data_IF_607031844731
#
_entry.id   IF_607031844731
#
_cell.length_a   1.000
_cell.length_b   1.000
_cell.length_c   1.000
_cell.angle_alpha   90.00
_cell.angle_beta   90.00
_cell.angle_gamma   90.00
#
_symmetry.space_group_name_H-M   'P 1'
#
loop_
_entity.id
_entity.type
_entity.pdbx_description
1 polymer ?
#
# COMPACT_ATOMS: atom_id res chain seq x y z
N UNK A 1 17.00 -8.30 -83.93
CA UNK A 1 16.14 -9.52 -82.86
C UNK A 1 16.41 -9.87 -81.77
N UNK A 2 17.53 -10.79 -81.40
CA UNK A 2 18.24 -10.66 -80.22
C UNK A 2 18.76 -10.13 -79.21
N UNK A 3 18.99 -8.64 -79.90
CA UNK A 3 19.84 -7.84 -79.08
C UNK A 3 18.65 -6.98 -78.03
N UNK A 4 17.43 -6.89 -78.33
CA UNK A 4 16.08 -6.06 -77.88
C UNK A 4 15.33 -7.08 -76.97
N UNK A 5 15.99 -8.41 -77.27
CA UNK A 5 15.01 -9.22 -76.48
C UNK A 5 15.56 -9.44 -75.05
N UNK A 6 16.88 -9.73 -74.46
CA UNK A 6 18.26 -9.58 -73.89
C UNK A 6 18.23 -8.41 -73.10
N UNK A 7 17.98 -6.80 -73.68
CA UNK A 7 17.52 -6.00 -73.05
C UNK A 7 16.43 -5.88 -71.88
N UNK A 8 15.32 -6.58 -72.19
CA UNK A 8 14.12 -6.13 -71.91
C UNK A 8 14.21 -7.44 -70.85
N UNK A 9 14.74 -8.81 -70.53
CA UNK A 9 14.71 -9.48 -69.45
C UNK A 9 15.94 -9.14 -68.31
N UNK A 10 17.12 -8.26 -69.35
CA UNK A 10 17.95 -7.51 -68.07
C UNK A 10 17.30 -6.17 -67.17
N UNK A 11 16.22 -5.44 -67.70
CA UNK A 11 15.54 -4.49 -66.87
C UNK A 11 14.83 -5.41 -66.20
N UNK A 12 13.74 -6.56 -66.44
CA UNK A 12 12.78 -7.32 -66.04
C UNK A 12 13.47 -7.71 -64.56
N UNK A 13 14.92 -8.20 -64.80
CA UNK A 13 15.44 -9.01 -63.41
C UNK A 13 15.70 -7.89 -62.70
N UNK A 14 16.45 -6.75 -63.26
CA UNK A 14 16.52 -5.56 -62.57
C UNK A 14 15.79 -5.35 -61.68
N UNK A 15 14.45 -4.81 -62.70
CA UNK A 15 13.27 -4.47 -61.41
C UNK A 15 12.76 -5.70 -60.28
N UNK A 16 12.72 -6.81 -60.70
CA UNK A 16 12.35 -7.91 -59.71
C UNK A 16 13.56 -8.03 -59.21
N UNK A 17 14.94 -7.91 -59.00
CA UNK A 17 16.00 -7.47 -57.90
C UNK A 17 15.46 -6.52 -57.17
N UNK A 18 15.51 -5.19 -57.74
CA UNK A 18 15.28 -3.99 -57.02
C UNK A 18 13.74 -4.54 -55.89
N UNK A 19 12.64 -4.95 -56.22
CA UNK A 19 11.39 -5.47 -55.44
C UNK A 19 11.95 -6.49 -54.40
N UNK A 20 12.42 -6.83 -54.56
CA UNK A 20 12.95 -8.63 -53.76
C UNK A 20 13.68 -7.93 -52.51
N UNK A 21 14.85 -6.47 -52.42
CA UNK A 21 15.45 -6.17 -51.90
C UNK A 21 14.49 -5.26 -50.41
N UNK A 22 12.74 -5.31 -50.96
CA UNK A 22 12.02 -3.75 -50.08
C UNK A 22 11.48 -4.86 -49.29
N UNK A 23 11.39 -6.26 -48.62
CA UNK A 23 11.12 -6.69 -48.17
C UNK A 23 11.73 -7.20 -46.75
N UNK A 24 12.09 -6.31 -46.42
CA UNK A 24 12.40 -6.52 -44.91
C UNK A 24 10.96 -6.19 -43.55
N UNK A 25 10.67 -7.47 -43.38
CA UNK A 25 9.24 -7.62 -42.60
C UNK A 25 9.50 -6.23 -41.46
N UNK A 26 9.01 -5.41 -41.45
CA UNK A 26 8.43 -4.24 -40.72
C UNK A 26 8.74 -5.19 -38.96
N UNK A 27 9.60 -4.67 -38.59
CA UNK A 27 9.56 -5.25 -36.82
C UNK A 27 8.59 -4.72 -36.21
N UNK A 28 7.96 -6.05 -35.90
CA UNK A 28 6.80 -6.81 -35.36
C UNK A 28 6.23 -4.82 -34.50
N UNK A 29 5.09 -4.33 -34.49
CA UNK A 29 4.98 -4.12 -34.00
C UNK A 29 4.94 -3.79 -32.59
N UNK A 30 5.65 -2.57 -31.79
CA UNK A 30 5.29 -3.14 -30.15
C UNK A 30 3.77 -2.83 -29.54
N UNK A 31 3.69 -3.86 -29.64
CA UNK A 31 2.10 -3.95 -28.92
C UNK A 31 2.32 -2.84 -27.24
N UNK A 32 1.80 -1.66 -27.78
CA UNK A 32 1.58 -0.79 -26.89
C UNK A 32 0.46 -1.46 -25.83
N UNK A 33 0.45 -1.43 -24.86
CA UNK A 33 -0.40 -1.58 -23.40
C UNK A 33 -0.32 -0.17 -23.06
N UNK A 34 -1.83 0.26 -22.38
CA UNK A 34 -2.06 1.30 -21.48
C UNK A 34 -2.43 1.13 -19.87
N UNK A 35 -1.72 1.94 -18.91
CA UNK A 35 -1.69 1.55 -17.80
C UNK A 35 -4.02 1.50 -17.55
N UNK A 36 -4.41 2.64 -17.74
CA UNK A 36 -5.65 2.87 -17.73
C UNK A 36 -6.20 3.63 -18.68
N UNK A 37 -7.76 3.48 -18.66
CA UNK A 37 -8.57 4.59 -19.63
C UNK A 37 -9.02 5.82 -18.37
N UNK A 38 -9.12 5.28 -17.37
CA UNK A 38 -9.28 6.39 -16.31
C UNK A 38 -8.15 7.52 -16.35
N UNK A 39 -9.04 9.12 -16.41
CA UNK A 39 -7.92 10.05 -16.48
C UNK A 39 -8.65 10.94 -15.39
N UNK A 40 -7.48 12.07 -15.03
CA UNK A 40 -7.76 13.52 -14.44
C UNK A 40 -7.58 14.41 -15.35
N UNK A 41 -8.19 15.24 -15.96
CA UNK A 41 -7.62 16.02 -16.76
C UNK A 41 -6.95 17.22 -15.83
N UNK A 42 -7.66 17.58 -14.74
CA UNK A 42 -7.07 18.64 -13.43
C UNK A 42 -6.65 18.17 -12.34
N UNK A 43 -5.21 18.86 -11.58
CA UNK A 43 -5.15 18.40 -10.47
C UNK A 43 -5.95 18.83 -9.24
N UNK A 44 -6.79 18.09 -8.79
CA UNK A 44 -7.70 18.32 -7.60
C UNK A 44 -7.73 17.32 -6.77
N UNK A 45 -7.77 18.12 -5.45
CA UNK A 45 -7.12 17.50 -4.10
C UNK A 45 -8.60 17.04 -3.85
N UNK A 46 -8.97 15.40 -3.56
CA UNK A 46 -10.12 15.02 -3.63
C UNK A 46 -10.66 14.37 -1.47
N UNK A 47 -9.44 15.03 -1.17
CA UNK A 47 -10.17 14.42 0.81
C UNK A 47 -8.89 15.25 0.99
N UNK A 48 -9.37 16.03 2.22
CA UNK A 48 -9.10 16.35 3.51
C UNK A 48 -7.34 15.72 4.14
N UNK A 49 -7.68 14.33 3.71
CA UNK A 49 -7.23 13.02 4.45
C UNK A 49 -5.82 13.09 3.75
N UNK A 50 -4.47 12.47 4.77
CA UNK A 50 -3.67 12.38 4.03
C UNK A 50 -2.89 11.34 3.94
N UNK A 51 -3.39 10.12 4.90
CA UNK A 51 -3.32 8.96 5.36
C UNK A 51 -3.75 7.71 5.16
N UNK A 52 -3.80 7.40 3.94
CA UNK A 52 -5.08 6.45 3.07
C UNK A 52 -4.82 4.82 3.40
N UNK A 53 -5.24 3.95 3.94
CA UNK A 53 -5.10 2.64 3.75
C UNK A 53 -5.61 1.78 3.02
N UNK A 54 -4.80 0.88 2.40
CA UNK A 54 -5.11 0.05 1.43
C UNK A 54 -4.66 -1.12 1.75
N UNK A 55 -5.85 -2.35 0.82
CA UNK A 55 -5.61 -3.56 1.75
C UNK A 55 -5.45 -4.60 0.18
N UNK A 56 -4.96 -5.96 -0.52
CA UNK A 56 -5.26 -6.58 -1.26
C UNK A 56 -6.32 -8.10 -0.87
N UNK A 57 -7.11 -7.75 -2.31
CA UNK A 57 -7.96 -9.43 -1.96
C UNK A 57 -7.91 -10.37 -2.52
N UNK A 58 -6.77 -10.40 -3.34
CA UNK A 58 -6.51 -11.38 -4.10
C UNK A 58 -4.98 -11.78 -5.11
N UNK A 59 -4.10 -12.86 -4.93
CA UNK A 59 -2.87 -12.54 -5.80
C UNK A 59 -3.29 -12.89 -7.44
N UNK A 60 -2.39 -12.35 -8.19
CA UNK A 60 -1.81 -13.10 -9.34
C UNK A 60 -1.08 -14.25 -9.98
N UNK A 61 -1.71 -15.27 -10.09
CA UNK A 61 -0.94 -16.74 -9.81
C UNK A 61 0.02 -16.71 -10.61
N UNK A 62 0.28 -15.58 -11.48
CA UNK A 62 1.73 -15.54 -12.77
C UNK A 62 3.06 -14.94 -11.94
N UNK A 63 2.81 -14.38 -10.76
CA UNK A 63 3.67 -13.53 -10.00
C UNK A 63 3.87 -13.92 -8.36
N UNK A 64 4.60 -14.31 -7.37
CA UNK A 64 4.68 -14.83 -6.27
C UNK A 64 4.38 -13.82 -5.48
N UNK A 65 3.86 -14.34 -4.59
CA UNK A 65 3.34 -13.43 -3.65
C UNK A 65 4.17 -12.21 -3.19
N UNK A 66 5.45 -12.57 -2.86
CA UNK A 66 6.14 -11.60 -2.04
C UNK A 66 6.60 -10.43 -3.02
N UNK A 67 6.98 -10.90 -4.14
CA UNK A 67 7.13 -9.51 -5.63
C UNK A 67 5.75 -9.34 -5.68
N UNK A 68 4.62 -8.87 -5.80
CA UNK A 68 3.53 -8.83 -5.81
C UNK A 68 3.15 -7.62 -4.87
N UNK A 69 3.45 -7.99 -3.30
CA UNK A 69 3.09 -7.09 -2.47
C UNK A 69 4.04 -6.05 -2.18
N UNK A 70 5.76 -6.63 -2.57
CA UNK A 70 6.45 -5.48 -2.69
C UNK A 70 6.10 -4.57 -3.44
N UNK A 71 5.67 -4.69 -5.32
CA UNK A 71 5.50 -4.09 -6.32
C UNK A 71 4.14 -3.18 -5.78
N UNK A 72 3.12 -3.59 -5.22
CA UNK A 72 1.74 -2.82 -4.95
C UNK A 72 2.04 -1.72 -4.12
N UNK A 73 3.45 -2.13 -2.84
CA UNK A 73 3.54 -1.54 -1.67
C UNK A 73 4.42 -0.77 -1.97
N UNK A 74 5.26 -1.09 -3.22
CA UNK A 74 5.97 0.35 -3.90
C UNK A 74 5.38 1.41 -4.65
N UNK A 75 4.46 0.76 -5.46
CA UNK A 75 3.48 1.87 -5.87
C UNK A 75 2.93 2.82 -5.43
N UNK A 76 2.63 2.70 -3.76
CA UNK A 76 2.06 3.81 -2.92
C UNK A 76 3.22 4.50 -2.33
N UNK A 77 4.32 3.85 -2.20
CA UNK A 77 5.21 4.33 -1.31
C UNK A 77 5.93 5.56 -2.19
N UNK A 78 6.02 5.41 -3.52
CA UNK A 78 6.39 6.31 -4.73
C UNK A 78 5.72 7.65 -4.37
N UNK A 79 4.89 7.92 -3.78
CA UNK A 79 3.71 9.13 -3.63
C UNK A 79 4.70 9.43 -2.16
N UNK A 80 4.59 8.46 -1.22
CA UNK A 80 5.09 8.91 0.23
C UNK A 80 6.84 9.50 -0.24
N UNK A 81 7.27 8.98 -1.06
CA UNK A 81 8.59 9.79 -1.04
C UNK A 81 9.02 11.15 -2.15
N UNK A 82 7.74 11.48 -2.57
CA UNK A 82 7.29 12.57 -3.32
C UNK A 82 7.02 13.49 -2.43
N UNK A 83 5.90 12.90 -1.62
CA UNK A 83 5.84 13.92 -0.68
C UNK A 83 5.29 13.32 0.60
N UNK A 84 6.33 13.68 1.89
CA UNK A 84 6.52 13.85 3.04
C UNK A 84 5.23 13.59 3.81
N UNK A 85 4.29 14.51 3.59
CA UNK A 85 2.74 14.79 3.66
C UNK A 85 1.84 13.43 3.26
N UNK A 86 2.21 12.59 3.13
CA UNK A 86 1.31 11.46 2.45
C UNK A 86 1.62 10.38 3.01
N UNK A 87 1.11 9.43 3.43
CA UNK A 87 1.01 7.99 3.96
C UNK A 87 -0.27 6.77 3.25
N UNK A 88 0.66 5.93 2.81
CA UNK A 88 0.04 4.67 2.37
C UNK A 88 -0.03 3.57 3.79
N UNK A 89 -1.12 3.32 4.09
CA UNK A 89 -0.75 1.78 5.33
C UNK A 89 -1.33 0.79 4.43
N UNK A 90 -0.59 -0.81 4.52
CA UNK A 90 -1.36 -1.72 3.73
C UNK A 90 -2.22 -2.03 5.73
N UNK A 91 -3.07 -2.37 5.13
CA UNK A 91 -4.14 -2.47 6.14
C UNK A 91 -5.18 -3.92 6.23
N UNK A 92 -5.17 -4.48 6.90
CA UNK A 92 -5.75 -6.25 6.56
C UNK A 92 -7.28 -5.76 7.06
N UNK A 93 -7.97 -4.95 7.54
CA UNK A 93 -9.49 -4.96 7.10
C UNK A 93 -10.51 -4.09 6.29
N UNK A 94 -10.70 -5.19 5.44
CA UNK A 94 -10.96 -4.55 4.04
C UNK A 94 -12.02 -3.73 3.86
N UNK A 95 -13.28 -3.80 4.73
CA UNK A 95 -14.48 -3.33 5.40
C UNK A 95 -13.95 -1.54 5.89
N UNK A 96 -12.49 -1.02 6.07
CA UNK A 96 -12.07 0.22 6.82
C UNK A 96 -10.90 0.53 5.55
N UNK A 97 -10.96 0.08 4.56
CA UNK A 97 -9.68 0.38 3.61
C UNK A 97 -10.27 1.59 2.48
N UNK A 98 -9.93 2.72 2.22
CA UNK A 98 -9.93 3.61 1.48
C UNK A 98 -9.64 3.02 -0.25
N UNK A 99 -8.54 1.91 -0.07
CA UNK A 99 -8.12 1.45 -1.24
C UNK A 99 -8.10 -0.26 -0.80
N UNK A 100 -8.73 -0.67 -2.37
CA UNK A 100 -8.76 -2.29 -2.85
C UNK A 100 -8.04 -2.43 -3.99
N UNK A 101 -6.71 -3.06 -3.36
CA UNK A 101 -6.45 -4.10 -5.24
C UNK A 101 -7.30 -5.12 -4.74
N UNK A 102 -7.50 -5.58 -6.13
CA UNK A 102 -7.76 -7.05 -6.85
C UNK A 102 -7.46 -7.07 -8.35
N UNK A 103 -6.81 -7.95 -8.39
CA UNK A 103 -6.91 -9.37 -9.39
C UNK A 103 -8.35 -9.36 -10.74
N UNK A 104 -8.81 -9.14 -11.45
CA UNK A 104 -10.53 -9.69 -12.03
C UNK A 104 -9.78 -9.81 -13.55
N UNK A 105 -11.35 -10.04 -14.06
CA UNK A 105 -11.01 -10.37 -15.50
C UNK A 105 -11.39 -8.87 -16.09
N UNK A 106 -10.84 -9.13 -16.91
CA UNK A 106 -11.35 -7.30 -18.25
C UNK A 106 -12.57 -7.42 -18.13
N UNK A 107 -13.75 -7.93 -18.37
CA UNK A 107 -15.01 -7.60 -18.32
C UNK A 107 -15.88 -7.34 -16.94
N UNK A 108 -15.00 -7.23 -15.62
CA UNK A 108 -14.99 -6.18 -14.78
C UNK A 108 -14.58 -4.89 -15.38
N UNK A 109 -13.97 -4.15 -16.16
CA UNK A 109 -13.71 -2.78 -16.46
C UNK A 109 -14.75 -2.44 -16.99
N UNK A 110 -14.94 -0.88 -16.76
CA UNK A 110 -16.05 -0.31 -17.15
C UNK A 110 -15.82 0.19 -18.42
N UNK A 111 -14.25 0.59 -18.60
CA UNK A 111 -13.90 0.23 -20.22
C UNK A 111 -12.48 -0.38 -20.04
N UNK A 112 -12.79 -1.56 -20.90
CA UNK A 112 -11.77 -2.57 -21.06
C UNK A 112 -10.22 -1.78 -22.54
N UNK A 113 -10.93 -0.97 -22.73
CA UNK A 113 -9.93 -0.58 -24.25
C UNK A 113 -10.31 1.06 -23.56
N UNK A 114 -8.75 1.44 -24.51
CA UNK A 114 -9.09 2.87 -24.69
C UNK A 114 -8.54 3.01 -26.61
N UNK A 115 -8.91 4.07 -26.86
CA UNK A 115 -8.50 4.32 -28.69
C UNK A 115 -7.69 5.57 -28.26
N UNK A 116 -6.69 5.03 -29.32
CA UNK A 116 -5.16 5.43 -29.41
C UNK A 116 -4.73 5.05 -30.88
N UNK A 117 -3.70 6.24 -31.44
CA UNK A 117 -3.39 5.95 -32.45
C UNK A 117 -2.32 4.94 -32.74
N UNK A 118 -2.38 3.60 -33.65
CA UNK A 118 -1.80 2.86 -33.96
C UNK A 118 -1.10 2.59 -35.78
N UNK A 119 -0.35 3.23 -35.46
CA UNK A 119 0.26 3.62 -36.26
C UNK A 119 -0.23 4.95 -37.35
N UNK A 120 -0.95 4.68 -38.37
CA UNK A 120 -2.06 5.82 -38.91
C UNK A 120 -3.38 5.71 -38.98
N UNK A 121 -3.59 4.92 -37.54
CA UNK A 121 -5.26 4.63 -37.70
C UNK A 121 -5.67 4.94 -36.09
N UNK A 122 -6.74 4.97 -35.62
CA UNK A 122 -6.81 4.57 -34.46
C UNK A 122 -7.49 2.98 -34.35
N UNK A 123 -6.38 2.76 -32.92
CA UNK A 123 -6.84 1.53 -32.79
C UNK A 123 -7.48 1.36 -31.32
N UNK A 124 -7.86 -0.28 -30.99
CA UNK A 124 -8.48 -0.19 -29.97
C UNK A 124 -7.42 -0.98 -29.19
N UNK A 125 -7.06 -0.36 -27.71
CA UNK A 125 -5.80 -0.99 -26.81
C UNK A 125 -6.40 -1.38 -25.56
N UNK A 126 -5.60 -2.65 -25.46
CA UNK A 126 -6.71 -3.26 -24.17
C UNK A 126 -5.91 -2.06 -22.83
N UNK A 127 -6.42 -2.10 -21.88
CA UNK A 127 -5.79 -1.15 -20.72
C UNK A 127 -5.37 -2.37 -19.54
N UNK A 128 -4.44 -1.97 -18.96
CA UNK A 128 -3.91 -3.00 -17.81
C UNK A 128 -4.70 -2.53 -16.47
N UNK A 129 -5.62 -1.52 -16.03
CA UNK A 129 -6.34 -1.71 -14.84
C UNK A 129 -7.27 -0.45 -14.99
N UNK A 130 -8.48 0.00 -13.76
CA UNK A 130 -9.07 0.89 -13.87
C UNK A 130 -9.24 1.01 -12.04
N UNK A 131 -9.93 2.09 -11.96
CA UNK A 131 -10.26 2.69 -10.69
C UNK A 131 -11.35 3.08 -10.77
N UNK A 132 -12.43 2.42 -10.12
CA UNK A 132 -13.53 2.26 -9.77
C UNK A 132 -14.10 2.92 -8.32
N UNK A 133 -15.10 3.77 -8.07
CA UNK A 133 -15.11 3.95 -7.08
C UNK A 133 -16.89 3.47 -6.30
N UNK A 134 -16.67 2.49 -5.53
CA UNK A 134 -17.84 1.45 -5.14
C UNK A 134 -18.64 2.24 -4.21
N UNK A 135 -20.10 2.01 -3.94
CA UNK A 135 -21.38 2.18 -3.53
C UNK A 135 -20.98 2.59 -1.62
N UNK A 136 -20.16 2.31 -1.22
CA UNK A 136 -19.47 2.44 -0.30
C UNK A 136 -18.87 4.08 0.61
N UNK A 137 -17.92 4.21 -0.93
CA UNK A 137 -17.33 5.42 -0.77
C UNK A 137 -16.10 4.68 -1.23
N UNK A 138 -15.12 3.83 -0.82
CA UNK A 138 -14.24 2.81 -1.24
C UNK A 138 -13.68 2.54 -2.83
N UNK A 139 -12.34 2.48 -3.15
CA UNK A 139 -11.74 3.01 -4.36
C UNK A 139 -11.72 1.46 -4.39
N UNK A 140 -11.93 0.47 -5.73
CA UNK A 140 -11.31 -0.48 -6.20
C UNK A 140 -10.55 0.35 -7.32
N UNK A 141 -9.11 -0.59 -7.30
CA UNK A 141 -8.04 -0.68 -7.95
C UNK A 141 -8.11 -2.29 -9.03
N UNK A 142 -9.02 -1.81 -9.87
CA UNK A 142 -9.07 -3.46 -10.50
C UNK A 142 -7.81 -3.25 -11.34
N UNK A 143 -7.00 -4.37 -11.12
CA UNK A 143 -5.96 -5.12 -12.32
C UNK A 143 -6.29 -6.63 -13.03
N UNK A 144 -5.85 -6.34 -14.39
CA UNK A 144 -6.57 -7.27 -15.08
C UNK A 144 -5.32 -8.83 -14.96
N UNK A 145 -6.27 -9.62 -14.61
CA UNK A 145 -5.83 -10.91 -14.18
C UNK A 145 -5.38 -11.79 -15.83
N UNK A 146 -5.60 -11.27 -16.73
CA UNK A 146 -5.43 -11.54 -18.57
C UNK A 146 -3.66 -10.49 -19.05
N UNK A 147 -3.33 -10.10 -18.21
CA UNK A 147 -2.10 -8.95 -18.44
C UNK A 147 -0.82 -9.30 -18.00
N UNK A 148 0.20 -10.12 -18.48
CA UNK A 148 1.54 -10.61 -17.73
C UNK A 148 1.79 -9.61 -16.90
N UNK A 149 1.48 -9.86 -15.64
CA UNK A 149 2.07 -8.43 -14.65
C UNK A 149 3.73 -8.80 -14.27
N UNK A 150 4.94 -7.86 -14.54
CA UNK A 150 5.88 -8.07 -13.53
C UNK A 150 5.89 -7.23 -12.40
N UNK A 151 6.87 -6.86 -12.07
CA UNK A 151 7.17 -6.31 -10.73
C UNK A 151 7.43 -4.96 -11.38
N UNK A 152 7.75 -4.42 -12.29
CA UNK A 152 7.76 -2.74 -13.02
C UNK A 152 6.52 -2.72 -13.07
N UNK A 153 5.94 -3.02 -14.11
CA UNK A 153 4.31 -2.67 -14.79
C UNK A 153 3.47 -3.03 -13.47
N UNK A 154 3.52 -3.96 -12.58
CA UNK A 154 2.39 -4.00 -11.82
C UNK A 154 3.04 -2.82 -10.24
N UNK A 155 4.19 -2.30 -10.42
CA UNK A 155 4.58 -0.93 -9.82
C UNK A 155 4.02 -0.07 -10.35
N UNK A 156 4.06 -0.14 -11.74
CA UNK A 156 4.00 1.07 -11.91
C UNK A 156 1.86 1.37 -12.58
N UNK A 157 0.99 0.18 -12.57
CA UNK A 157 0.35 -0.13 -12.45
C UNK A 157 -0.51 1.30 -11.11
N UNK A 158 -0.09 0.43 -10.20
CA UNK A 158 -0.29 1.02 -8.48
C UNK A 158 0.10 2.32 -8.46
N UNK A 159 1.35 2.62 -9.19
CA UNK A 159 1.44 3.94 -9.05
C UNK A 159 0.44 5.17 -9.51
N UNK A 160 0.25 4.86 -10.72
CA UNK A 160 -0.70 5.43 -11.72
C UNK A 160 -2.34 5.82 -11.11
N UNK A 161 -2.37 4.65 -10.53
CA UNK A 161 -4.25 4.53 -10.46
C UNK A 161 -4.03 5.54 -8.55
N UNK A 162 -3.12 4.43 -7.72
CA UNK A 162 -2.51 5.35 -6.90
C UNK A 162 -3.00 6.73 -6.91
N UNK A 163 -1.70 7.82 -7.97
CA UNK A 163 -1.86 8.89 -8.36
C UNK A 163 -3.49 9.67 -8.97
N UNK A 164 -4.29 8.91 -9.57
CA UNK A 164 -5.31 9.07 -9.51
C UNK A 164 -6.12 9.72 -8.36
N UNK A 165 -6.37 8.30 -7.41
CA UNK A 165 -6.99 8.73 -5.93
C UNK A 165 -6.34 9.62 -5.82
N UNK A 166 -5.11 10.24 -5.67
CA UNK A 166 -4.71 11.04 -4.90
C UNK A 166 -5.01 13.02 -6.09
N UNK A 167 -5.66 12.56 -7.01
CA UNK A 167 -6.33 14.14 -7.67
C UNK A 167 -5.05 13.94 -8.37
N UNK A 168 -3.99 13.59 -8.96
CA UNK A 168 -3.05 13.90 -9.66
C UNK A 168 -3.66 13.77 -10.90
N UNK A 169 -3.10 15.05 -12.31
CA UNK A 169 -3.49 14.71 -13.67
C UNK A 169 -2.96 13.69 -14.37
N UNK A 170 -3.48 13.63 -15.24
CA UNK A 170 -2.85 12.30 -16.36
C UNK A 170 -1.38 13.28 -17.27
N UNK A 171 -0.49 12.54 -17.24
CA UNK A 171 0.62 13.90 -18.23
C UNK A 171 0.83 12.49 -19.50
N UNK A 172 1.47 13.36 -20.91
CA UNK A 172 1.90 13.17 -21.78
C UNK A 172 2.98 12.83 -21.43
N UNK A 173 4.10 13.08 -20.35
CA UNK A 173 5.61 13.29 -20.49
C UNK A 173 5.97 11.65 -20.58
N UNK A 174 6.60 10.83 -21.00
CA UNK A 174 7.01 9.07 -20.82
C UNK A 174 7.85 9.19 -19.43
N UNK A 175 8.41 10.01 -19.27
CA UNK A 175 8.75 9.57 -18.28
C UNK A 175 7.80 10.06 -16.41
N UNK A 176 6.70 10.28 -16.38
CA UNK A 176 5.79 10.23 -15.58
C UNK A 176 5.51 9.43 -15.15
N UNK A 177 4.82 9.05 -13.87
CA UNK A 177 4.53 8.29 -13.22
C UNK A 177 2.58 8.11 -13.61
N UNK A 178 2.06 9.64 -13.88
CA UNK A 178 0.70 10.19 -14.53
C UNK A 178 0.96 9.55 -16.07
N UNK A 179 1.87 9.31 -16.71
CA UNK A 179 1.68 8.59 -17.77
C UNK A 179 0.86 7.17 -18.39
N UNK A 180 0.01 7.25 -19.36
CA UNK A 180 -0.91 6.94 -19.50
C UNK A 180 -0.17 5.26 -19.68
N UNK A 181 0.99 5.55 -20.75
CA UNK A 181 1.37 4.02 -21.33
C UNK A 181 2.29 3.10 -20.31
N UNK A 182 2.45 2.07 -20.62
CA UNK A 182 3.14 0.94 -20.03
C UNK A 182 4.58 1.20 -20.86
N UNK A 183 5.54 1.97 -20.27
CA UNK A 183 7.00 1.87 -21.18
C UNK A 183 7.51 1.01 -20.03
N UNK A 184 8.09 0.11 -20.63
CA UNK A 184 9.12 -1.17 -19.84
C UNK A 184 10.11 -0.18 -18.86
N UNK A 185 9.91 0.22 -18.06
CA UNK A 185 11.11 1.36 -17.66
C UNK A 185 10.74 1.23 -16.22
N UNK A 186 11.56 1.55 -15.43
CA UNK A 186 11.27 1.30 -13.94
C UNK A 186 10.97 2.81 -13.54
N UNK A 187 10.08 2.32 -12.29
CA UNK A 187 9.18 3.52 -11.73
C UNK A 187 9.94 4.23 -11.26
N UNK A 188 10.19 5.58 -11.89
CA UNK A 188 11.13 6.97 -11.40
C UNK A 188 10.51 7.86 -11.12
N UNK A 189 10.86 8.66 -10.27
CA UNK A 189 9.93 9.93 -9.71
C UNK A 189 10.56 11.31 -10.21
N UNK A 190 9.32 11.70 -11.37
CA UNK A 190 9.35 12.46 -11.73
C UNK A 190 9.79 13.90 -11.21
N UNK A 191 10.36 15.04 -11.90
CA UNK A 191 10.17 16.30 -11.14
C UNK A 191 8.75 16.94 -11.21
N UNK A 192 8.30 16.74 -12.19
CA UNK A 192 6.87 17.75 -12.58
C UNK A 192 5.46 16.71 -11.38
N UNK A 193 5.83 15.57 -11.23
CA UNK A 193 4.73 14.68 -10.45
C UNK A 193 4.92 15.17 -9.09
N UNK A 194 6.06 15.29 -8.73
CA UNK A 194 6.84 15.70 -6.95
C UNK A 194 5.91 17.49 -6.97
N UNK A 195 6.23 18.33 -7.58
CA UNK A 195 6.04 19.38 -7.89
C UNK A 195 4.30 19.31 -7.84
N UNK A 196 3.45 18.45 -8.67
CA UNK A 196 1.84 19.09 -8.51
C UNK A 196 1.79 18.23 -7.55
N UNK A 197 2.12 16.80 -6.79
CA UNK A 197 1.60 16.44 -5.78
C UNK A 197 1.92 17.31 -4.51
N UNK A 198 2.62 17.62 -4.29
CA UNK A 198 3.35 19.04 -2.57
C UNK A 198 2.11 19.82 -3.39
N UNK A 199 1.76 20.54 -4.34
CA UNK A 199 0.69 21.66 -4.54
C UNK A 199 -0.50 21.06 -4.16
N UNK A 200 -1.01 19.66 -3.92
CA UNK A 200 -2.31 19.32 -3.33
C UNK A 200 -1.81 19.23 -2.41
N UNK A 201 -1.01 18.25 -1.48
CA UNK A 201 -0.72 18.54 -0.05
C UNK A 201 0.13 18.77 0.43
N UNK A 202 0.16 19.90 0.91
CA UNK A 202 1.07 21.24 1.37
C UNK A 202 1.22 20.91 2.60
N UNK A 203 -0.17 21.11 3.52
CA UNK A 203 0.10 20.81 4.85
C UNK A 203 0.84 19.61 5.46
N UNK A 204 1.40 19.82 6.70
CA UNK A 204 1.76 18.53 7.24
C UNK A 204 0.86 17.42 8.07
N UNK A 205 0.72 16.65 7.66
CA UNK A 205 -0.75 15.99 8.02
C UNK A 205 -0.65 15.35 9.62
N UNK A 206 -1.21 15.23 10.36
CA UNK A 206 -1.46 15.18 11.71
C UNK A 206 -1.03 13.64 12.06
N UNK A 207 -2.10 13.11 10.72
CA UNK A 207 -2.71 11.60 10.77
C UNK A 207 -1.07 10.79 10.38
N UNK A 208 -0.10 11.08 10.06
CA UNK A 208 1.17 10.44 9.79
C UNK A 208 1.82 10.00 10.70
N UNK A 209 1.64 10.05 12.00
CA UNK A 209 1.91 9.57 13.55
C UNK A 209 1.13 8.78 13.90
N UNK A 210 0.05 9.00 13.74
CA UNK A 210 -1.30 7.98 14.07
C UNK A 210 -1.04 6.27 13.95
N UNK A 211 -1.49 5.58 14.73
CA UNK A 211 -1.37 4.04 14.02
C UNK A 211 -3.03 3.86 14.29
N UNK A 212 -3.53 2.91 13.56
CA UNK A 212 -4.85 2.19 13.41
C UNK A 212 -5.54 0.84 13.74
N UNK A 213 -6.21 0.58 14.23
CA UNK A 213 -6.84 -0.53 14.43
C UNK A 213 -7.39 -1.36 13.48
N UNK A 214 -6.97 -2.99 13.50
CA UNK A 214 -6.29 -3.79 14.35
C UNK A 214 -4.92 -3.10 14.29
N UNK A 215 -4.07 -3.20 15.80
CA UNK A 215 -3.32 -2.75 15.99
C UNK A 215 -2.35 -4.28 16.25
N UNK A 216 -1.12 -5.09 16.54
CA UNK A 216 -0.34 -5.84 16.77
C UNK A 216 0.86 -4.91 17.39
N UNK A 217 1.53 -4.94 18.61
CA UNK A 217 2.58 -4.57 19.23
C UNK A 217 3.31 -5.30 19.78
N UNK A 218 4.46 -5.31 19.81
CA UNK A 218 5.45 -6.39 20.70
C UNK A 218 5.69 -5.08 22.11
N UNK A 219 5.28 -5.49 23.38
CA UNK A 219 5.76 -5.15 24.61
C UNK A 219 6.63 -5.32 25.14
N UNK A 220 7.73 -5.03 25.36
CA UNK A 220 9.11 -5.65 26.27
C UNK A 220 9.05 -4.73 27.09
N UNK A 221 8.71 -3.56 27.38
CA UNK A 221 8.72 -2.32 28.10
C UNK A 221 7.68 -0.80 27.85
N UNK A 222 7.86 0.19 28.44
CA UNK A 222 7.53 1.11 27.61
C UNK A 222 6.81 1.65 26.07
N UNK A 223 5.56 1.55 25.93
CA UNK A 223 5.30 1.84 24.34
C UNK A 223 3.71 2.57 24.23
N UNK A 224 4.22 3.67 23.72
CA UNK A 224 2.72 4.56 23.15
C UNK A 224 2.86 4.76 22.16
N UNK A 225 1.23 4.56 21.51
CA UNK A 225 1.22 5.01 20.41
C UNK A 225 -0.27 5.64 20.17
N UNK A 226 -0.41 6.19 19.41
CA UNK A 226 -1.63 7.29 19.33
C UNK A 226 -2.43 6.92 18.38
N UNK A 227 -3.89 6.17 18.01
CA UNK A 227 -5.11 5.41 17.58
C UNK A 227 -5.57 6.13 17.00
N UNK A 228 -5.46 6.39 15.88
CA UNK A 228 -7.16 7.45 15.21
C UNK A 228 -8.53 6.40 14.89
N UNK A 229 -9.42 6.32 15.56
CA UNK A 229 -10.62 6.14 15.41
C UNK A 229 -11.66 6.20 14.73
N UNK A 230 -12.13 5.36 13.52
CA UNK A 230 -12.64 5.83 12.95
C UNK A 230 -14.83 5.85 13.02
N UNK A 231 -14.92 5.20 14.16
CA UNK A 231 -15.97 5.27 14.79
C UNK A 231 -16.33 5.28 15.92
N UNK A 232 -16.64 5.41 17.68
CA UNK A 232 -17.25 4.91 18.52
C UNK A 232 -17.37 3.30 18.93
N UNK A 233 -16.79 3.24 19.95
CA UNK A 233 -16.85 1.61 19.90
C UNK A 233 -16.47 1.05 21.34
N UNK A 234 -16.63 -0.24 21.07
CA UNK A 234 -15.71 -1.09 22.70
C UNK A 234 -14.30 -1.47 21.88
N UNK A 235 -13.51 -0.81 22.30
CA UNK A 235 -12.34 -1.65 22.13
C UNK A 235 -11.87 -2.41 22.62
N UNK A 236 -10.93 -3.82 22.40
CA UNK A 236 -10.64 -4.76 23.15
C UNK A 236 -9.02 -4.97 23.00
N UNK A 237 -8.20 -5.24 24.09
CA UNK A 237 -6.91 -5.29 24.13
C UNK A 237 -6.73 -6.91 24.62
N UNK A 238 -6.48 -7.71 23.33
CA UNK A 238 -5.51 -8.95 24.00
C UNK A 238 -4.30 -9.32 24.16
N UNK A 239 -3.68 -9.63 25.36
CA UNK A 239 -2.28 -10.14 25.17
C UNK A 239 -2.03 -11.41 25.20
N UNK A 240 -0.65 -11.90 24.65
CA UNK A 240 -0.27 -13.24 25.02
C UNK A 240 1.27 -13.27 24.89
N UNK A 241 1.95 -14.46 24.61
CA UNK A 241 2.97 -14.67 24.91
C UNK A 241 4.04 -14.67 26.07
N UNK A 242 4.97 -14.64 26.05
CA UNK A 242 6.22 -15.22 27.30
C UNK A 242 7.06 -14.04 27.30
N UNK A 243 7.59 -13.75 28.52
CA UNK A 243 9.01 -12.90 28.98
C UNK A 243 9.82 -13.27 29.77
N UNK A 244 11.04 -13.49 30.09
CA UNK A 244 11.66 -14.00 30.98
C UNK A 244 12.24 -12.58 32.05
N UNK A 245 11.57 -12.81 33.13
CA UNK A 245 12.28 -11.88 33.56
C UNK A 245 12.93 -11.83 34.61
N UNK A 246 14.30 -11.03 34.96
CA UNK A 246 15.54 -11.65 35.84
C UNK A 246 15.44 -13.24 36.09
N UNK A 247 16.41 -13.70 37.07
CA UNK A 247 16.73 -14.84 37.06
C UNK A 247 16.02 -15.75 38.41
N UNK A 248 15.11 -14.92 39.35
CA UNK A 248 14.25 -15.38 40.22
C UNK A 248 12.40 -15.44 39.79
N UNK A 249 12.61 -14.61 38.92
CA UNK A 249 11.14 -14.89 38.57
C UNK A 249 10.94 -15.58 37.60
N UNK A 250 11.58 -15.94 36.56
CA UNK A 250 11.63 -16.82 35.14
C UNK A 250 10.97 -16.15 34.14
N UNK A 251 10.10 -16.90 33.62
CA UNK A 251 9.19 -16.98 32.31
C UNK A 251 7.42 -16.73 32.93
N UNK A 252 7.19 -15.28 32.40
CA UNK A 252 5.89 -15.33 32.85
C UNK A 252 4.92 -14.66 31.52
N UNK A 253 3.72 -14.68 31.92
CA UNK A 253 2.82 -14.64 30.63
C UNK A 253 2.45 -13.38 31.15
N UNK A 254 1.22 -12.36 30.02
CA UNK A 254 0.94 -11.06 30.49
C UNK A 254 0.23 -10.58 31.66
N UNK A 255 -0.28 -12.03 31.95
CA UNK A 255 -0.97 -11.51 33.59
C UNK A 255 0.03 -11.58 34.69
N UNK A 256 1.31 -11.48 34.73
CA UNK A 256 2.30 -11.73 35.78
C UNK A 256 2.39 -12.53 36.45
N UNK A 257 3.12 -12.60 37.73
CA UNK A 257 3.14 -13.35 38.75
C UNK A 257 3.59 -13.10 40.31
N UNK A 258 2.72 -13.47 41.46
CA UNK A 258 3.04 -13.63 42.30
C UNK A 258 4.31 -14.02 42.86
N UNK A 259 5.61 -13.15 42.85
CA UNK A 259 6.75 -13.09 43.94
C UNK A 259 6.27 -12.83 45.21
N UNK A 260 7.02 -14.06 45.60
CA UNK A 260 7.12 -14.20 47.42
C UNK A 260 8.99 -14.23 48.13
N UNK A 261 9.18 -13.73 48.68
CA UNK A 261 8.23 -12.28 49.18
C UNK A 261 8.54 -11.18 48.39
N UNK A 262 7.13 -10.64 48.22
CA UNK A 262 7.11 -9.15 47.51
C UNK A 262 7.79 -8.32 48.34
N UNK A 263 9.55 -7.85 47.50
CA UNK A 263 10.27 -7.42 47.56
C UNK A 263 9.47 -5.47 47.44
N UNK A 264 9.79 -5.28 48.27
CA UNK A 264 9.13 -3.26 47.92
C UNK A 264 10.65 -2.88 46.78
N UNK A 265 9.92 -2.12 45.93
CA UNK A 265 10.32 -1.67 45.10
C UNK A 265 10.95 -2.81 43.75
N UNK A 266 10.28 -3.82 43.63
CA UNK A 266 10.58 -4.32 42.21
C UNK A 266 9.30 -4.28 41.06
N UNK A 267 7.79 -3.30 42.08
CA UNK A 267 7.33 -3.62 40.85
C UNK A 267 6.69 -1.77 41.08
N UNK A 268 6.76 -1.36 39.79
CA UNK A 268 6.06 0.30 39.87
C UNK A 268 5.06 0.46 40.18
N UNK A 269 4.20 -0.37 40.21
CA UNK A 269 2.61 -0.29 40.80
C UNK A 269 2.72 -1.75 41.81
N UNK A 270 2.58 -1.10 42.96
CA UNK A 270 2.76 -2.41 44.18
C UNK A 270 1.37 -3.01 44.28
N UNK A 271 0.17 -2.80 43.78
CA UNK A 271 -0.93 -3.28 43.86
C UNK A 271 -1.18 -4.24 42.60
N UNK A 272 -0.20 -4.23 41.87
CA UNK A 272 -0.90 -5.14 40.20
C UNK A 272 0.76 -6.18 40.82
N UNK A 273 0.71 -7.42 40.15
CA UNK A 273 1.27 -8.66 39.95
C UNK A 273 2.81 -8.03 39.01
N UNK A 274 3.95 -9.05 39.62
CA UNK A 274 5.32 -8.00 38.82
C UNK A 274 5.24 -8.75 37.64
N UNK A 275 5.69 -8.03 37.06
CA UNK A 275 6.10 -8.50 35.15
C UNK A 275 4.62 -8.29 34.55
N UNK A 276 3.22 -7.95 34.99
CA UNK A 276 2.22 -8.04 34.84
C UNK A 276 1.98 -6.79 33.33
N UNK A 277 1.29 -6.79 32.14
CA UNK A 277 0.71 -6.23 31.31
C UNK A 277 0.40 -5.25 32.14
N UNK A 278 0.55 -3.95 31.79
CA UNK A 278 -0.23 -2.93 32.48
C UNK A 278 -0.27 -1.73 31.28
N UNK A 279 -1.55 -1.18 31.06
CA UNK A 279 -1.90 -0.12 30.36
C UNK A 279 -2.13 1.15 31.02
N UNK A 280 -2.68 2.25 29.92
CA UNK A 280 -2.79 3.54 29.90
C UNK A 280 -3.85 4.39 28.87
N UNK A 281 -4.55 4.90 29.04
CA UNK A 281 -5.61 5.51 28.19
C UNK A 281 -5.35 6.85 27.94
N UNK A 282 -4.97 7.45 27.24
CA UNK A 282 -5.51 9.25 27.11
C UNK A 282 -4.32 9.75 28.51
N UNK A 283 -3.21 9.19 28.84
CA UNK A 283 -1.74 9.42 29.75
C UNK A 283 -3.00 9.97 31.00
N UNK A 284 -3.87 8.92 31.19
CA UNK A 284 -4.60 8.72 32.48
C UNK A 284 -3.54 8.49 33.43
N UNK A 285 -3.33 9.03 35.06
CA UNK A 285 -2.55 9.01 36.21
C UNK A 285 -2.08 7.70 36.69
N UNK A 286 -3.35 6.91 36.47
CA UNK A 286 -3.56 5.87 37.30
C UNK A 286 -3.19 4.08 36.01
N UNK A 287 -2.19 3.26 36.09
CA UNK A 287 -1.80 1.84 35.00
C UNK A 287 -3.09 1.26 35.56
N UNK A 288 -3.85 0.60 34.56
CA UNK A 288 -4.91 -0.46 34.72
C UNK A 288 -3.72 -1.95 34.66
N UNK A 289 -4.54 -3.00 35.13
CA UNK A 289 -3.81 -3.94 35.21
C UNK A 289 -4.96 -4.84 34.02
N UNK A 290 -3.79 -5.09 32.78
CA UNK A 290 -4.37 -5.66 31.24
C UNK A 290 -5.53 -7.15 31.44
N UNK A 291 -5.62 -7.90 32.85
CA UNK A 291 -6.30 -8.99 32.84
C UNK A 291 -7.37 -8.48 33.59
N UNK A 292 -7.84 -7.55 34.21
CA UNK A 292 -9.23 -7.24 35.09
C UNK A 292 -10.18 -6.27 33.91
N UNK A 293 -9.29 -5.66 32.95
CA UNK A 293 -9.72 -4.75 32.09
C UNK A 293 -9.53 -4.78 30.43
N UNK A 294 -9.68 -5.91 30.03
CA UNK A 294 -9.08 -6.49 28.65
C UNK A 294 -10.24 -5.18 27.24
N UNK A 295 -11.39 -4.53 27.94
CA UNK A 295 -11.47 -3.92 27.05
C UNK A 295 -12.26 -2.11 27.86
N UNK A 296 -12.59 -1.11 26.51
CA UNK A 296 -12.60 0.39 27.14
C UNK A 296 -13.65 0.46 26.02
N UNK A 297 -14.28 1.61 26.29
CA UNK A 297 -15.30 2.06 25.32
C UNK A 297 -14.71 3.53 25.01
N UNK A 298 -14.73 3.99 23.69
CA UNK A 298 -14.44 5.13 23.16
C UNK A 298 -15.49 5.60 22.56
N UNK A 299 -15.65 6.95 23.43
CA UNK A 299 -16.98 7.80 22.60
C UNK A 299 -16.61 8.31 21.56
N UNK A 300 -17.23 9.72 21.08
CA UNK A 300 -16.89 10.61 19.74
C UNK A 300 -15.37 11.09 19.68
N UNK A 301 -14.72 10.47 20.08
CA UNK A 301 -13.15 10.44 20.30
C UNK A 301 -12.82 10.43 18.84
N UNK A 302 -12.14 11.18 18.21
CA UNK A 302 -11.06 10.89 16.82
C UNK A 302 -9.72 10.29 16.92
N UNK A 303 -9.15 10.26 18.37
CA UNK A 303 -7.87 9.63 18.88
C UNK A 303 -8.27 9.19 19.76
N UNK A 304 -7.22 8.12 20.42
CA UNK A 304 -7.00 7.35 22.21
C UNK A 304 -5.26 6.87 21.61
N UNK A 305 -4.67 7.78 22.76
CA UNK A 305 -3.27 7.55 23.31
C UNK A 305 -3.67 6.29 23.83
N UNK A 306 -2.13 5.23 23.71
CA UNK A 306 -2.85 3.91 24.96
C UNK A 306 -1.13 3.45 24.77
N UNK A 307 -0.86 3.78 26.33
CA UNK A 307 0.73 3.21 26.71
C UNK A 307 0.34 2.20 27.52
N UNK A 308 1.37 1.26 26.62
CA UNK A 308 1.74 0.05 27.45
C UNK A 308 2.55 -0.10 28.48
N UNK A 309 3.08 -0.80 29.52
CA UNK A 309 4.58 -1.11 30.26
C UNK A 309 4.08 -2.44 30.88
N UNK A 310 5.51 -2.69 31.30
CA UNK A 310 5.62 -4.19 32.14
C UNK A 310 6.16 -3.86 33.43
N UNK A 311 5.01 -4.23 33.96
CA UNK A 311 5.09 -3.93 36.17
C UNK A 311 6.29 -4.09 36.61
N UNK A 312 6.98 -3.98 36.10
CA UNK A 312 8.44 -4.42 37.14
C UNK A 312 9.40 -2.93 36.88
N UNK A 313 10.29 -2.76 37.46
CA UNK A 313 10.83 -1.77 38.12
C UNK A 313 12.20 -1.95 37.23
N UNK A 314 12.80 -2.64 37.57
CA UNK A 314 14.25 -3.37 36.52
C UNK A 314 13.97 -4.19 35.28
N UNK A 315 13.81 -3.40 34.59
CA UNK A 315 13.43 -3.72 32.83
C UNK A 315 14.55 -3.93 32.41
N UNK A 316 15.61 -3.64 32.88
CA UNK A 316 17.29 -4.10 32.27
C UNK A 316 17.59 -5.67 32.18
N UNK A 317 16.55 -6.59 32.81
CA UNK A 317 16.88 -7.86 32.90
C UNK A 317 15.94 -8.22 32.56
N UNK A 318 15.29 -7.90 31.58
CA UNK A 318 14.03 -8.34 31.35
C UNK A 318 14.09 -8.83 29.45
N UNK A 319 13.76 -10.51 29.18
CA UNK A 319 14.23 -10.70 27.55
C UNK A 319 12.63 -11.31 26.89
N UNK A 320 12.45 -11.11 26.06
CA UNK A 320 11.56 -11.51 25.51
C UNK A 320 10.17 -10.17 25.07
N UNK A 321 9.74 -10.95 25.19
CA UNK A 321 8.16 -9.18 24.73
C UNK A 321 6.78 -10.22 24.42
N UNK A 322 5.85 -9.35 25.36
CA UNK A 322 4.51 -9.88 25.03
C UNK A 322 3.74 -9.15 23.62
N UNK A 323 3.17 -10.15 22.81
CA UNK A 323 1.85 -9.60 22.29
C UNK A 323 0.77 -9.42 22.28
N UNK A 324 0.50 -7.92 21.85
CA UNK A 324 -0.98 -7.24 22.10
C UNK A 324 -1.40 -6.66 21.11
N UNK A 325 -2.61 -7.41 20.91
CA UNK A 325 -3.61 -7.34 19.64
C UNK A 325 -4.60 -6.33 20.31
N UNK A 326 -4.78 -4.79 19.72
CA UNK A 326 -5.43 -3.86 19.50
C UNK A 326 -6.92 -3.83 18.73
N UNK A 327 -7.81 -3.93 18.86
CA UNK A 327 -9.37 -3.66 18.08
C UNK A 327 -10.25 -3.52 18.45
N UNK A 328 -11.41 -2.97 17.65
CA UNK A 328 -12.54 -3.40 17.44
C UNK A 328 -13.41 -4.51 18.45
N UNK A 329 -14.14 -4.34 19.43
CA UNK A 329 -14.84 -5.41 19.88
C UNK A 329 -16.36 -5.54 18.71
#
# INVERSE_FOLDING_TARGET
MLSTLLRSTLALLLIWALFSQCQDEPPAAVKQVYVSADRNETARRPSTECNFRYTVLNSFDKLNNDSQREAIRTGFTVWQQMCPNLGFLDFQATDRAHLVVRFVDPSEFPMPYMVAPVGLMDGRTGVGGTLRKESNGTYSLLLSNTFNWDKNSLTKAVAYHAGLFLGMPTSTEPGSLMALQFLDQPVVRSKADSVAINSLYKSTCTDLTVSYLPLTLKVSGPISKTIQLYKPGMISIKANGQMKVGDIVGTVGPEGATVFPVLPGYNKVSAMFHAALMYKINNEADWRYWADNQTFKVDNKQVVDLTFDINDDDQKNNTGAFTVVIDYQ
#
